data_IF_488336930341
#
_entry.id   IF_488336930341
#
_cell.length_a   1.000
_cell.length_b   1.000
_cell.length_c   1.000
_cell.angle_alpha   90.00
_cell.angle_beta   90.00
_cell.angle_gamma   90.00
#
_symmetry.space_group_name_H-M   'P 1'
#
loop_
_entity.id
_entity.type
_entity.pdbx_description
1 polymer ?
#
# COMPACT_ATOMS: atom_id res chain seq x y z
N UNK A 1 -5.17 -7.25 65.20
CA UNK A 1 -5.33 -6.89 63.91
C UNK A 1 -5.37 -5.97 63.25
N UNK A 2 -4.94 -5.31 62.22
CA UNK A 2 -4.97 -3.90 61.60
C UNK A 2 -5.90 -3.80 60.40
N UNK A 3 -6.54 -2.89 60.74
CA UNK A 3 -7.15 -1.79 60.16
C UNK A 3 -5.79 -1.35 58.41
N UNK A 4 -6.37 -1.66 57.39
CA UNK A 4 -5.85 -1.47 56.30
C UNK A 4 -6.44 -1.27 55.22
N UNK A 5 -7.27 0.18 54.63
CA UNK A 5 -8.15 0.37 53.55
C UNK A 5 -6.66 0.52 52.34
N UNK A 6 -7.37 0.15 51.24
CA UNK A 6 -6.67 0.24 49.48
C UNK A 6 -7.81 -0.10 48.87
N UNK A 7 -7.54 0.64 47.68
CA UNK A 7 -8.12 1.80 47.08
C UNK A 7 -9.31 1.60 45.56
N UNK A 8 -10.07 2.06 45.23
CA UNK A 8 -10.64 2.39 44.23
C UNK A 8 -9.70 2.44 43.12
N UNK A 9 -10.52 1.75 42.00
CA UNK A 9 -9.32 1.71 40.62
C UNK A 9 -10.77 1.39 39.44
N UNK A 10 -11.16 2.78 39.23
CA UNK A 10 -11.63 2.44 37.78
C UNK A 10 -11.41 1.58 36.70
N UNK A 11 -11.98 0.79 35.90
CA UNK A 11 -12.11 0.10 34.65
C UNK A 11 -13.49 0.46 34.27
N UNK A 12 -13.50 1.12 33.44
CA UNK A 12 -14.54 0.85 32.51
C UNK A 12 -13.89 -0.02 31.47
N UNK A 13 -14.22 -1.39 31.20
CA UNK A 13 -14.31 -2.72 30.92
C UNK A 13 -14.91 -2.62 29.40
N UNK A 14 -14.01 -2.35 28.18
CA UNK A 14 -14.67 -2.69 27.04
C UNK A 14 -15.56 -3.99 26.66
N UNK A 15 -16.49 -3.96 26.74
CA UNK A 15 -17.40 -5.29 26.06
C UNK A 15 -16.81 -5.47 24.77
N UNK A 16 -16.44 -6.88 24.56
CA UNK A 16 -16.22 -7.61 22.91
C UNK A 16 -17.69 -7.71 22.68
N UNK A 17 -18.15 -7.17 21.82
CA UNK A 17 -18.82 -7.74 20.21
C UNK A 17 -18.52 -9.28 20.31
N UNK A 18 -19.27 -9.74 20.00
CA UNK A 18 -18.82 -11.15 19.16
C UNK A 18 -18.08 -10.85 17.95
N UNK A 19 -17.51 -11.19 17.65
CA UNK A 19 -16.09 -11.11 16.53
C UNK A 19 -17.34 -12.10 15.50
N UNK A 20 -17.37 -11.71 14.29
CA UNK A 20 -18.34 -12.38 13.26
C UNK A 20 -16.99 -12.82 12.90
N UNK A 21 -17.31 -13.98 12.08
CA UNK A 21 -16.07 -14.95 11.51
C UNK A 21 -15.54 -14.28 10.21
N UNK A 22 -14.00 -14.78 10.13
CA UNK A 22 -13.62 -13.93 9.43
C UNK A 22 -14.35 -14.48 7.88
N UNK A 23 -14.62 -13.87 6.98
CA UNK A 23 -15.17 -13.77 5.55
C UNK A 23 -14.28 -15.04 4.78
N UNK A 24 -15.05 -15.64 3.97
CA UNK A 24 -14.47 -16.78 3.49
C UNK A 24 -13.48 -16.71 2.22
N UNK A 25 -12.48 -17.51 2.68
CA UNK A 25 -11.62 -16.99 1.57
C UNK A 25 -11.81 -16.60 0.39
N UNK A 26 -11.17 -15.76 -0.28
CA UNK A 26 -11.48 -15.64 -2.26
C UNK A 26 -10.58 -16.95 -2.28
N UNK A 27 -11.45 -17.67 -3.45
CA UNK A 27 -10.31 -18.39 -4.06
C UNK A 27 -8.92 -18.09 -4.63
N UNK A 28 -8.18 -18.40 -4.28
CA UNK A 28 -6.59 -18.47 -4.30
C UNK A 28 -6.61 -19.19 -6.15
N UNK A 29 -6.90 -18.27 -6.96
CA UNK A 29 -6.25 -18.73 -8.36
C UNK A 29 -6.66 -20.31 -9.18
N UNK A 30 -7.70 -20.83 -8.39
CA UNK A 30 -8.08 -21.78 -9.74
C UNK A 30 -9.20 -22.18 -9.85
N UNK A 31 -9.14 -22.55 -11.74
CA UNK A 31 -10.48 -22.24 -12.01
C UNK A 31 -10.65 -21.27 -13.08
N UNK A 32 -11.55 -21.31 -14.38
CA UNK A 32 -11.67 -20.25 -15.70
C UNK A 32 -11.37 -19.32 -14.88
N UNK A 33 -11.22 -18.58 -13.97
CA UNK A 33 -11.28 -16.90 -13.97
C UNK A 33 -9.89 -16.38 -13.29
N UNK A 34 -9.23 -17.39 -12.90
CA UNK A 34 -7.71 -17.32 -12.64
C UNK A 34 -6.81 -16.72 -14.01
N UNK A 35 -5.74 -15.80 -12.96
CA UNK A 35 -4.74 -15.95 -14.29
C UNK A 35 -3.89 -17.11 -14.61
N UNK A 36 -3.88 -18.19 -13.80
CA UNK A 36 -3.41 -19.37 -14.06
C UNK A 36 -4.49 -20.39 -14.83
N UNK A 37 -5.66 -19.87 -15.72
CA UNK A 37 -6.03 -20.73 -16.20
C UNK A 37 -5.69 -20.36 -17.70
N UNK A 38 -5.65 -22.26 -18.21
CA UNK A 38 -4.63 -22.64 -19.39
C UNK A 38 -5.07 -22.19 -20.52
N UNK A 39 -6.60 -21.51 -20.91
CA UNK A 39 -7.01 -20.84 -22.07
C UNK A 39 -6.46 -19.32 -21.88
N UNK A 40 -6.76 -18.90 -21.12
CA UNK A 40 -5.71 -17.52 -20.55
C UNK A 40 -4.64 -17.37 -20.80
N UNK A 41 -3.69 -18.38 -20.24
CA UNK A 41 -2.14 -18.85 -20.49
C UNK A 41 -1.93 -18.55 -22.11
N UNK A 42 -2.52 -19.58 -22.55
CA UNK A 42 -2.16 -19.67 -24.25
C UNK A 42 -2.63 -18.29 -25.39
N UNK A 43 -3.43 -17.90 -24.81
CA UNK A 43 -3.82 -16.58 -25.35
C UNK A 43 -3.21 -15.60 -25.10
N UNK A 44 -2.16 -15.80 -23.92
CA UNK A 44 -1.34 -14.66 -23.29
C UNK A 44 -0.01 -14.72 -24.56
N UNK A 45 0.65 -16.40 -24.54
CA UNK A 45 1.64 -16.61 -25.29
C UNK A 45 1.23 -16.51 -26.24
N UNK A 46 0.45 -16.36 -27.52
CA UNK A 46 -0.32 -16.16 -28.81
C UNK A 46 -0.15 -14.61 -28.90
N UNK A 47 -0.98 -14.00 -27.71
CA UNK A 47 -1.25 -12.58 -28.26
C UNK A 47 -0.24 -12.00 -27.79
N UNK A 48 1.09 -12.10 -26.86
CA UNK A 48 2.10 -11.40 -26.51
C UNK A 48 2.56 -10.68 -27.77
N UNK A 49 2.83 -9.14 -27.97
CA UNK A 49 3.43 -8.35 -28.65
C UNK A 49 4.09 -7.69 -27.94
N UNK A 50 5.72 -8.11 -27.55
CA UNK A 50 6.77 -7.42 -26.34
C UNK A 50 7.19 -6.23 -27.29
N UNK A 51 6.96 -5.27 -27.34
CA UNK A 51 7.73 -4.16 -28.04
C UNK A 51 8.97 -4.25 -27.39
N UNK A 52 10.08 -3.68 -28.25
CA UNK A 52 11.85 -3.45 -28.53
C UNK A 52 11.53 -2.34 -27.38
N UNK A 53 12.19 -2.41 -26.07
CA UNK A 53 12.44 -1.37 -25.22
C UNK A 53 13.73 -0.90 -25.33
N UNK A 54 13.68 0.34 -26.08
CA UNK A 54 15.23 0.77 -26.57
C UNK A 54 15.40 2.32 -25.06
N UNK A 55 16.91 1.86 -24.52
CA UNK A 55 16.98 3.34 -23.92
C UNK A 55 17.38 4.29 -24.86
N UNK A 56 16.73 5.48 -24.64
CA UNK A 56 17.46 6.64 -25.20
C UNK A 56 18.40 6.64 -24.90
N UNK A 57 19.51 7.22 -26.39
CA UNK A 57 20.75 7.40 -26.19
C UNK A 57 21.45 8.15 -24.92
N UNK A 58 20.41 9.06 -25.03
CA UNK A 58 20.71 10.48 -23.90
C UNK A 58 19.50 10.19 -23.12
N UNK A 59 19.98 9.50 -22.23
CA UNK A 59 19.05 9.71 -21.05
C UNK A 59 18.91 10.85 -20.05
N UNK A 60 18.19 11.86 -20.56
CA UNK A 60 18.09 12.70 -19.62
C UNK A 60 17.81 12.78 -18.36
N UNK A 61 18.88 12.05 -17.50
CA UNK A 61 19.00 11.81 -16.40
C UNK A 61 18.37 13.20 -15.37
N UNK A 62 19.25 14.26 -16.05
CA UNK A 62 19.36 15.53 -15.46
C UNK A 62 17.60 16.13 -15.65
N UNK A 63 16.48 16.06 -16.10
CA UNK A 63 15.32 16.98 -16.08
C UNK A 63 14.25 16.38 -14.96
N UNK A 64 14.85 14.79 -14.60
CA UNK A 64 13.57 13.88 -13.64
C UNK A 64 13.96 13.89 -12.80
N UNK A 65 13.99 14.30 -11.06
CA UNK A 65 14.75 14.37 -10.37
C UNK A 65 13.28 13.78 -9.09
N UNK A 66 13.19 12.96 -8.53
CA UNK A 66 11.85 12.65 -8.01
C UNK A 66 12.47 13.55 -6.35
N UNK A 67 11.72 14.68 -5.73
CA UNK A 67 11.92 15.32 -4.08
C UNK A 67 11.96 13.76 -3.48
N UNK A 68 13.26 13.73 -2.25
CA UNK A 68 13.55 13.00 -1.41
C UNK A 68 12.63 13.47 -0.53
N UNK A 69 11.18 12.56 -0.43
CA UNK A 69 10.45 12.75 0.93
C UNK A 69 10.69 11.50 2.19
N UNK A 70 10.28 11.97 2.98
CA UNK A 70 10.40 10.80 4.37
C UNK A 70 9.44 11.03 4.71
N UNK A 71 9.03 9.30 4.68
CA UNK A 71 7.24 9.11 5.51
C UNK A 71 6.74 9.53 6.74
N UNK A 72 7.81 9.53 7.80
CA UNK A 72 8.36 9.26 9.05
C UNK A 72 7.77 11.22 9.28
N UNK A 73 8.21 12.13 8.55
CA UNK A 73 7.62 13.44 8.36
C UNK A 73 6.70 13.96 7.52
N UNK A 74 6.11 13.08 6.80
CA UNK A 74 4.73 13.16 6.03
C UNK A 74 3.48 12.79 7.14
N UNK A 75 4.10 11.92 8.07
CA UNK A 75 3.41 11.31 9.36
C UNK A 75 3.52 12.35 10.47
N UNK A 76 4.38 13.19 10.14
CA UNK A 76 4.17 14.50 11.47
C UNK A 76 3.38 15.41 11.06
N UNK A 77 3.30 15.50 9.49
CA UNK A 77 2.55 16.83 8.56
C UNK A 77 3.69 17.80 7.97
N UNK A 78 4.93 17.57 8.60
CA UNK A 78 6.07 18.39 8.53
C UNK A 78 5.71 19.39 7.20
N UNK A 79 6.03 20.54 6.93
CA UNK A 79 5.32 21.36 5.94
C UNK A 79 5.95 21.28 4.73
N UNK A 80 7.49 21.16 5.15
CA UNK A 80 8.51 21.00 3.69
C UNK A 80 8.16 19.61 2.94
N UNK A 81 7.87 18.77 3.74
CA UNK A 81 7.82 17.23 3.51
C UNK A 81 6.25 17.17 2.68
N UNK A 82 5.52 17.92 3.23
CA UNK A 82 3.85 17.91 2.11
C UNK A 82 3.97 18.62 1.41
N UNK A 83 4.49 19.87 1.28
CA UNK A 83 4.98 20.82 0.23
C UNK A 83 5.79 19.71 -1.16
N UNK A 84 6.73 18.94 -0.70
CA UNK A 84 7.25 18.37 -1.28
C UNK A 84 6.85 17.15 -2.49
N UNK A 85 6.00 16.59 -1.36
CA UNK A 85 4.92 16.28 -2.03
C UNK A 85 4.48 16.64 -3.04
N UNK A 86 3.64 17.80 -2.70
CA UNK A 86 2.69 18.47 -3.30
C UNK A 86 3.14 19.05 -5.25
N UNK A 87 4.76 19.22 -4.84
CA UNK A 87 5.58 19.94 -5.55
C UNK A 87 5.92 18.54 -6.59
N UNK A 88 6.22 17.65 -6.14
CA UNK A 88 6.33 16.30 -6.67
C UNK A 88 5.38 15.86 -7.83
N UNK A 89 4.34 15.89 -7.45
CA UNK A 89 2.97 15.35 -8.13
C UNK A 89 2.72 16.91 -9.47
N UNK A 90 2.99 17.88 -9.07
CA UNK A 90 3.02 18.47 -10.00
C UNK A 90 3.99 18.98 -11.14
N UNK A 91 5.05 17.93 -11.11
CA UNK A 91 5.90 17.66 -11.68
C UNK A 91 5.96 16.77 -12.75
N UNK A 92 4.92 16.05 -12.53
CA UNK A 92 4.53 14.90 -13.18
C UNK A 92 3.44 14.82 -14.45
N UNK A 93 3.04 15.97 -14.78
CA UNK A 93 2.15 16.07 -15.43
C UNK A 93 2.79 15.70 -17.06
N UNK A 94 2.51 14.91 -17.50
CA UNK A 94 2.96 14.55 -18.73
C UNK A 94 2.23 15.48 -20.09
#
# INVERSE_FOLDING_TARGET
>A
MEKKKLPQKSGLIFSPSPAAPPPSPIPTGKGSRSAADEILSEYIDKSIQIPELRLPRQVQVHQFRPEKISYESLQLRERDSVRGLVRSLESWEC
#
